data_IF_046576379387
#
_entry.id   IF_046576379387
#
_cell.length_a   1.000
_cell.length_b   1.000
_cell.length_c   1.000
_cell.angle_alpha   90.00
_cell.angle_beta   90.00
_cell.angle_gamma   90.00
#
_symmetry.space_group_name_H-M   'P 1'
#
loop_
_entity.id
_entity.type
_entity.pdbx_description
1 polymer ?
#
# COMPACT_ATOMS: atom_id res chain seq x y z
N UNK A 1 -37.48 -16.67 -26.84
CA UNK A 1 -36.58 -17.54 -25.56
C UNK A 1 -34.59 -17.50 -25.49
N UNK A 2 -34.16 -17.49 -26.89
CA UNK A 2 -32.55 -17.37 -26.52
C UNK A 2 -31.86 -16.00 -26.27
N UNK A 3 -32.78 -14.95 -26.35
CA UNK A 3 -32.06 -13.40 -25.82
C UNK A 3 -32.03 -13.17 -24.43
N UNK A 4 -32.96 -14.17 -23.46
CA UNK A 4 -32.94 -14.15 -22.26
C UNK A 4 -31.79 -14.65 -21.53
N UNK A 5 -31.50 -15.42 -22.05
CA UNK A 5 -30.48 -16.68 -21.38
C UNK A 5 -29.29 -15.93 -21.50
N UNK A 6 -29.34 -15.27 -22.65
CA UNK A 6 -27.16 -14.57 -22.82
C UNK A 6 -27.36 -13.21 -22.22
N UNK A 7 -28.46 -12.53 -21.70
CA UNK A 7 -28.12 -11.52 -21.09
C UNK A 7 -28.13 -11.56 -18.90
N UNK A 8 -29.01 -13.13 -18.84
CA UNK A 8 -29.26 -13.19 -17.34
C UNK A 8 -27.38 -14.29 -17.32
N UNK A 9 -26.78 -14.65 -18.44
CA UNK A 9 -25.04 -15.44 -18.25
C UNK A 9 -24.38 -13.66 -18.09
N UNK A 10 -24.50 -13.03 -18.96
CA UNK A 10 -23.66 -11.79 -18.86
C UNK A 10 -23.86 -11.00 -17.51
N UNK A 11 -24.99 -11.04 -16.81
CA UNK A 11 -25.42 -10.45 -15.70
C UNK A 11 -24.96 -10.89 -14.74
N UNK A 12 -24.80 -12.61 -14.43
CA UNK A 12 -24.56 -13.22 -13.43
C UNK A 12 -22.87 -13.91 -13.43
N UNK A 13 -21.97 -13.95 -14.31
CA UNK A 13 -21.02 -14.05 -14.86
C UNK A 13 -19.70 -12.42 -14.43
N UNK A 14 -20.11 -11.42 -14.59
CA UNK A 14 -19.05 -10.17 -14.88
C UNK A 14 -18.88 -9.49 -13.45
N UNK A 15 -20.16 -9.20 -12.61
CA UNK A 15 -20.03 -8.47 -11.63
C UNK A 15 -19.77 -9.27 -9.66
N UNK A 16 -20.23 -10.96 -9.85
CA UNK A 16 -19.70 -11.71 -8.78
C UNK A 16 -17.99 -11.91 -8.33
N UNK A 17 -17.46 -12.40 -9.50
CA UNK A 17 -16.04 -12.75 -9.21
C UNK A 17 -15.36 -11.35 -8.37
N UNK A 18 -15.51 -10.50 -9.05
CA UNK A 18 -14.97 -8.90 -8.86
C UNK A 18 -14.71 -8.49 -7.26
N UNK A 19 -15.84 -8.47 -6.76
CA UNK A 19 -16.08 -7.97 -5.58
C UNK A 19 -16.05 -9.21 -4.30
N UNK A 20 -15.81 -10.54 -4.83
CA UNK A 20 -15.58 -11.56 -4.33
C UNK A 20 -13.97 -11.41 -3.82
N UNK A 21 -13.05 -11.05 -5.13
CA UNK A 21 -11.87 -10.85 -5.31
C UNK A 21 -11.38 -10.23 -4.20
N UNK A 22 -11.90 -8.76 -3.97
CA UNK A 22 -11.53 -7.26 -3.09
C UNK A 22 -11.88 -7.81 -1.78
N UNK A 23 -12.53 -8.37 -1.25
CA UNK A 23 -13.19 -8.89 0.24
C UNK A 23 -12.28 -9.59 0.05
N UNK A 24 -11.85 -11.19 -0.20
CA UNK A 24 -10.95 -12.08 -0.42
C UNK A 24 -9.58 -11.94 0.05
N UNK A 25 -9.11 -10.66 -0.90
CA UNK A 25 -7.99 -9.78 -0.63
C UNK A 25 -7.72 -9.23 0.56
N UNK A 26 -8.85 -8.41 0.77
CA UNK A 26 -8.58 -7.44 2.25
C UNK A 26 -8.61 -8.49 3.29
N UNK A 27 -8.67 -9.44 3.53
CA UNK A 27 -9.47 -11.03 4.23
C UNK A 27 -8.01 -11.24 4.62
N UNK A 28 -7.21 -11.56 3.59
CA UNK A 28 -5.59 -11.93 3.40
C UNK A 28 -4.96 -11.42 3.66
N UNK A 29 -5.05 -9.90 3.15
CA UNK A 29 -4.05 -8.91 4.20
C UNK A 29 -4.27 -8.97 5.73
N UNK A 30 -5.27 -9.03 6.02
CA UNK A 30 -5.64 -8.75 7.83
C UNK A 30 -4.82 -10.22 8.30
N UNK A 31 -5.15 -10.84 7.27
CA UNK A 31 -4.25 -12.68 7.86
C UNK A 31 -2.89 -12.44 7.79
N UNK A 32 -2.35 -11.95 7.41
CA UNK A 32 -0.73 -11.66 6.70
C UNK A 32 -0.50 -12.69 5.35
N UNK A 33 -1.55 -12.83 5.04
CA UNK A 33 -1.22 -13.75 3.65
C UNK A 33 -0.73 -13.24 2.51
N UNK A 34 0.53 -12.22 2.34
CA UNK A 34 0.72 -11.78 1.22
C UNK A 34 0.80 -12.23 0.07
N UNK A 35 1.04 -13.37 -0.39
CA UNK A 35 1.16 -14.03 -1.46
C UNK A 35 -0.36 -14.62 -2.66
N UNK A 36 -1.21 -14.73 -0.84
CA UNK A 36 -2.55 -15.15 -1.69
C UNK A 36 -2.97 -13.42 -1.82
N UNK A 37 -2.85 -13.04 -1.24
CA UNK A 37 -3.04 -11.31 -1.70
C UNK A 37 -2.83 -10.82 -2.72
N UNK A 38 -1.89 -11.06 -3.37
CA UNK A 38 -1.07 -10.43 -4.42
C UNK A 38 -1.22 -11.53 -5.50
N UNK A 39 -1.42 -12.57 -5.79
CA UNK A 39 -2.15 -13.54 -6.34
C UNK A 39 -3.40 -13.25 -7.18
N UNK A 40 -4.48 -12.58 -6.38
CA UNK A 40 -5.66 -12.46 -6.32
C UNK A 40 -5.85 -10.89 -6.78
N UNK A 41 -4.94 -10.29 -5.95
CA UNK A 41 -4.83 -8.92 -6.76
C UNK A 41 -4.26 -9.35 -8.25
N UNK A 42 -3.59 -9.44 -8.94
CA UNK A 42 -3.01 -9.39 -9.98
C UNK A 42 -4.02 -10.39 -10.88
N UNK A 43 -5.06 -10.94 -10.84
CA UNK A 43 -5.93 -11.31 -11.54
C UNK A 43 -7.05 -10.57 -11.48
N UNK A 44 -7.28 -9.60 -10.78
CA UNK A 44 -7.92 -8.14 -11.10
C UNK A 44 -7.93 -8.06 -12.37
N UNK A 45 -9.20 -7.82 -13.17
CA UNK A 45 -9.82 -7.23 -14.54
C UNK A 45 -9.69 -5.67 -14.88
N UNK A 46 -9.83 -5.10 -13.14
CA UNK A 46 -9.64 -3.98 -13.10
C UNK A 46 -9.05 -3.32 -11.78
N UNK A 47 -7.96 -2.90 -12.08
CA UNK A 47 -7.35 -2.72 -10.97
C UNK A 47 -6.80 -0.75 -11.14
N UNK A 48 -7.28 -0.12 -9.67
CA UNK A 48 -7.24 1.00 -9.54
C UNK A 48 -6.49 1.67 -8.99
N UNK A 49 -6.49 2.73 -8.07
CA UNK A 49 -6.23 3.65 -7.12
C UNK A 49 -6.31 2.96 -5.70
N UNK A 50 -7.84 2.78 -5.47
CA UNK A 50 -8.27 1.97 -4.44
C UNK A 50 -7.88 0.60 -4.01
N UNK A 51 -7.72 -0.09 -4.81
CA UNK A 51 -7.60 -1.26 -5.24
C UNK A 51 -5.48 -1.61 -4.82
N UNK A 52 -4.71 -0.72 -5.09
CA UNK A 52 -3.60 -0.84 -5.00
C UNK A 52 -2.80 0.33 -3.63
N UNK A 53 -3.78 1.47 -3.24
CA UNK A 53 -3.83 1.47 -1.92
C UNK A 53 -4.32 0.70 -0.79
N UNK A 54 -4.97 -0.29 -1.09
CA UNK A 54 -5.43 -0.86 -0.38
C UNK A 54 -4.01 -2.05 -0.12
N UNK A 55 -4.00 -2.69 -0.98
CA UNK A 55 -2.55 -3.40 -1.32
C UNK A 55 -1.03 -2.94 -0.45
N UNK A 56 -1.12 -1.88 -0.60
CA UNK A 56 0.18 -1.04 -0.09
C UNK A 56 -0.15 -0.52 1.50
N UNK A 57 -1.45 -0.45 1.82
CA UNK A 57 -1.89 -0.34 3.30
C UNK A 57 -1.61 -1.74 4.08
N UNK A 58 -2.29 -2.81 3.26
CA UNK A 58 -2.01 -4.09 3.49
C UNK A 58 -0.53 -4.94 4.22
N UNK A 59 0.57 -4.46 2.83
CA UNK A 59 1.95 -4.15 3.39
C UNK A 59 2.25 -3.79 4.38
N UNK A 60 2.30 -2.34 4.39
CA UNK A 60 2.24 -1.37 5.83
C UNK A 60 1.95 -2.27 6.99
N UNK A 61 0.93 -2.84 7.36
CA UNK A 61 0.50 -3.36 8.60
C UNK A 61 1.29 -4.52 9.18
N UNK A 62 1.46 -4.95 8.15
CA UNK A 62 2.45 -6.54 8.48
C UNK A 62 3.96 -6.69 8.12
N UNK A 63 4.06 -5.10 8.22
CA UNK A 63 5.89 -4.96 8.49
C UNK A 63 6.23 -5.16 7.02
N UNK A 64 5.83 -5.76 5.85
CA UNK A 64 6.99 -5.39 4.59
C UNK A 64 6.33 -4.30 3.83
N UNK A 65 7.67 -3.28 3.95
CA UNK A 65 8.08 -2.08 3.32
C UNK A 65 8.28 -2.49 1.95
N UNK A 66 9.11 -3.37 1.25
CA UNK A 66 9.66 -3.94 0.41
C UNK A 66 8.42 -4.06 -0.64
N UNK A 67 6.99 -4.89 -0.40
CA UNK A 67 6.17 -5.01 -0.95
C UNK A 67 5.05 -4.20 -1.22
N UNK A 68 5.38 -3.17 -0.28
CA UNK A 68 4.36 -1.42 0.04
C UNK A 68 5.15 -0.82 -1.12
N UNK A 69 6.29 -0.38 -0.92
CA UNK A 69 7.23 0.01 -2.15
C UNK A 69 6.97 -0.45 -3.05
N UNK A 70 6.84 -1.92 -4.11
CA UNK A 70 6.76 -2.56 -5.47
C UNK A 70 5.47 -1.88 -5.68
N UNK A 71 4.36 -2.08 -4.82
CA UNK A 71 2.84 -1.49 -5.38
C UNK A 71 3.00 -0.33 -5.59
N UNK A 72 4.07 0.86 -5.26
CA UNK A 72 3.40 2.05 -5.61
C UNK A 72 4.41 1.91 -6.73
N UNK A 73 5.79 1.18 -7.42
CA UNK A 73 6.15 1.09 -8.17
C UNK A 73 5.35 0.67 -9.58
N UNK A 74 4.73 -0.41 -8.76
CA UNK A 74 2.98 -1.05 -10.08
C UNK A 74 2.31 0.26 -9.93
N UNK A 75 2.22 0.82 -9.70
CA UNK A 75 0.61 2.02 -9.89
C UNK A 75 1.38 3.08 -10.60
N UNK A 76 2.97 3.73 -10.51
CA UNK A 76 3.46 4.17 -11.53
C UNK A 76 3.36 3.88 -12.72
N UNK A 77 3.99 2.37 -13.06
CA UNK A 77 3.61 1.39 -14.22
C UNK A 77 2.52 1.67 -14.71
N UNK A 78 1.33 1.68 -14.21
CA UNK A 78 0.22 1.78 -14.63
C UNK A 78 -0.43 2.92 -14.83
N UNK A 79 0.21 3.65 -14.94
CA UNK A 79 0.12 5.44 -15.16
C UNK A 79 -0.89 6.53 -14.31
N UNK A 80 -0.93 5.49 -12.92
CA UNK A 80 -2.10 6.14 -11.53
C UNK A 80 -0.83 6.48 -10.66
N UNK A 81 -1.61 8.22 -10.59
CA UNK A 81 -0.95 9.03 -9.44
C UNK A 81 -0.98 8.65 -8.22
N UNK A 82 0.36 8.39 -7.78
CA UNK A 82 0.18 8.31 -6.38
C UNK A 82 -0.56 9.51 -4.75
N UNK A 83 -1.13 9.67 -4.26
CA UNK A 83 -1.97 10.34 -3.24
C UNK A 83 -0.95 10.35 -1.72
N UNK A 84 -1.59 11.32 -0.80
CA UNK A 84 -1.17 11.76 0.21
C UNK A 84 -1.42 10.16 1.01
N UNK A 85 -2.75 9.93 0.58
CA UNK A 85 -2.50 8.12 1.51
C UNK A 85 -2.19 7.41 1.13
N UNK A 86 -1.36 7.08 -0.34
CA UNK A 86 -0.16 6.21 -0.93
C UNK A 86 1.05 6.71 -0.20
N UNK A 87 1.51 8.06 -0.13
CA UNK A 87 2.36 8.39 0.13
C UNK A 87 2.51 7.94 1.75
N UNK A 88 1.39 8.60 2.64
CA UNK A 88 1.47 8.24 4.00
C UNK A 88 1.73 6.83 4.46
N UNK A 89 1.11 5.26 3.58
CA UNK A 89 1.02 4.41 4.33
C UNK A 89 2.31 4.03 3.98
N UNK A 90 3.17 4.24 2.92
CA UNK A 90 4.77 4.23 2.58
C UNK A 90 5.37 4.07 3.73
N UNK A 91 5.30 5.45 4.32
CA UNK A 91 5.95 6.25 5.37
C UNK A 91 5.93 5.09 6.16
N UNK A 92 4.82 5.19 6.42
CA UNK A 92 4.44 4.48 7.65
C UNK A 92 4.80 2.78 7.80
N UNK A 93 4.69 2.19 6.71
CA UNK A 93 5.50 1.16 6.35
C UNK A 93 7.18 1.16 6.87
N UNK A 94 7.74 1.93 6.31
CA UNK A 94 9.00 2.12 6.33
C UNK A 94 9.44 2.79 7.59
N UNK A 95 8.86 3.23 8.28
CA UNK A 95 9.00 3.50 9.66
C UNK A 95 8.71 2.21 10.93
N UNK A 96 7.36 1.63 10.47
CA UNK A 96 7.20 0.03 10.65
C UNK A 96 8.19 -1.12 10.02
N UNK A 97 9.19 -1.07 9.98
CA UNK A 97 10.50 -1.73 9.62
C UNK A 97 11.73 -1.45 9.75
N UNK A 98 11.75 -0.55 10.64
CA UNK A 98 12.98 0.37 10.96
C UNK A 98 13.78 0.93 9.64
N UNK A 99 13.34 1.18 8.48
CA UNK A 99 13.83 1.79 7.77
C UNK A 99 13.78 3.35 7.51
N UNK A 100 14.42 3.68 8.73
CA UNK A 100 14.15 5.07 8.79
C UNK A 100 14.33 6.01 7.86
N UNK A 101 15.75 5.74 7.30
CA UNK A 101 16.57 6.40 6.50
C UNK A 101 16.07 6.57 4.89
N UNK A 102 15.44 5.44 4.79
CA UNK A 102 14.61 5.66 3.43
C UNK A 102 13.05 5.79 3.31
N UNK A 103 12.48 6.18 3.93
CA UNK A 103 10.95 6.84 5.00
C UNK A 103 11.54 8.45 4.77
N UNK A 104 12.89 9.01 5.50
CA UNK A 104 13.23 10.21 5.01
C UNK A 104 13.15 10.71 3.39
N UNK A 105 13.75 10.17 2.55
CA UNK A 105 13.93 9.84 1.34
C UNK A 105 12.36 9.74 0.39
N UNK A 106 11.94 9.18 1.09
CA UNK A 106 10.13 8.99 0.51
C UNK A 106 9.89 10.17 0.92
N UNK A 107 9.91 10.41 2.32
CA UNK A 107 9.16 11.84 2.49
C UNK A 107 9.37 13.22 2.10
N UNK A 108 10.94 13.20 1.30
CA UNK A 108 11.48 14.34 0.77
C UNK A 108 10.96 14.29 -1.41
N UNK A 109 10.52 12.48 -1.82
CA UNK A 109 9.71 12.82 -2.99
C UNK A 109 8.44 13.28 -2.72
N UNK A 110 7.60 12.81 -1.68
CA UNK A 110 6.40 12.95 -1.81
C UNK A 110 6.47 14.72 -1.78
N UNK A 111 7.09 15.50 -0.81
CA UNK A 111 7.35 17.17 -0.88
C UNK A 111 7.51 17.24 -2.35
N UNK A 112 8.32 16.81 -3.06
CA UNK A 112 9.35 17.33 -3.91
C UNK A 112 7.99 17.11 -5.10
N UNK A 113 7.06 16.16 -5.54
CA UNK A 113 6.53 15.66 -6.11
C UNK A 113 4.69 16.91 -5.90
N UNK A 114 4.83 17.87 -4.82
CA UNK A 114 3.72 18.54 -4.23
C UNK A 114 2.78 17.74 -4.06
N UNK A 115 2.84 16.73 -3.30
CA UNK A 115 2.25 15.98 -2.87
C UNK A 115 1.61 16.79 -1.22
N UNK A 116 0.07 16.82 -1.40
CA UNK A 116 -0.08 17.60 0.27
C UNK A 116 0.22 16.40 1.86
N UNK A 117 1.09 16.90 2.41
CA UNK A 117 1.73 16.40 3.51
C UNK A 117 0.64 16.66 4.75
N UNK A 118 0.25 15.13 4.90
CA UNK A 118 -1.08 15.09 5.92
C UNK A 118 -0.48 15.00 7.38
N UNK A 119 -1.76 15.05 8.20
CA UNK A 119 -1.09 14.97 10.02
C UNK A 119 -0.19 13.74 10.62
N UNK A 120 -1.14 12.55 9.89
CA UNK A 120 -0.53 11.14 9.68
C UNK A 120 0.76 11.03 9.48
N UNK A 121 1.21 11.81 8.23
CA UNK A 121 2.83 11.66 7.53
C UNK A 121 3.32 12.60 8.58
N UNK A 122 3.28 13.27 8.80
CA UNK A 122 3.94 14.29 10.06
C UNK A 122 4.11 13.51 11.10
N UNK A 123 3.11 13.11 11.76
CA UNK A 123 3.80 11.99 13.08
C UNK A 123 4.71 11.10 12.82
N UNK A 124 4.09 10.64 11.77
CA UNK A 124 5.10 9.24 11.60
C UNK A 124 6.66 9.68 11.19
N UNK A 125 6.63 10.80 10.87
CA UNK A 125 8.38 11.63 10.35
C UNK A 125 8.69 11.99 11.73
N UNK A 126 7.83 12.54 12.79
CA UNK A 126 8.18 12.64 14.34
C UNK A 126 8.60 11.83 14.75
N UNK A 127 7.99 10.55 14.45
CA UNK A 127 8.98 9.03 15.17
C UNK A 127 9.80 8.66 15.08
N UNK A 128 10.18 9.07 13.74
CA UNK A 128 11.32 8.50 12.88
C UNK A 128 12.72 9.16 13.05
N UNK A 129 12.28 10.49 13.63
CA UNK A 129 13.13 11.82 13.63
C UNK A 129 13.46 10.85 15.09
N UNK A 130 13.18 10.56 16.31
CA UNK A 130 13.01 10.08 17.95
C UNK A 130 13.72 9.27 17.61
N UNK A 131 13.24 8.28 16.82
CA UNK A 131 14.15 6.76 16.95
C UNK A 131 15.68 6.94 16.28
N UNK A 132 15.50 8.03 15.41
CA UNK A 132 17.13 8.45 14.71
C UNK A 132 17.51 9.17 15.90
N UNK A 133 17.47 10.13 16.99
CA UNK A 133 18.03 10.70 17.64
C UNK A 133 18.94 9.80 18.85
N UNK A 134 17.39 8.64 19.31
CA UNK A 134 17.70 7.42 20.16
C UNK A 134 18.83 6.54 19.46
N UNK A 135 18.72 6.38 18.11
CA UNK A 135 19.97 5.53 18.10
C UNK A 135 21.04 6.26 17.74
N UNK A 136 21.27 7.25 16.86
CA UNK A 136 22.45 8.37 17.34
C UNK A 136 23.08 8.69 19.15
N UNK A 137 22.59 8.55 19.63
CA UNK A 137 22.76 8.34 21.05
C UNK A 137 23.39 6.96 22.04
N UNK A 138 22.39 5.60 21.23
CA UNK A 138 22.66 4.54 21.59
C UNK A 138 24.25 4.37 21.13
N UNK A 139 24.46 4.65 19.91
CA UNK A 139 25.79 4.56 18.91
C UNK A 139 26.93 5.05 19.53
N UNK A 140 26.81 6.49 20.18
CA UNK A 140 27.32 7.30 20.88
C UNK A 140 27.97 6.53 22.36
N UNK A 141 27.38 5.80 23.24
CA UNK A 141 27.53 5.08 24.82
C UNK A 141 28.33 3.40 23.88
N UNK A 142 27.89 2.79 22.92
CA UNK A 142 28.18 2.10 23.03
C UNK A 142 29.87 2.18 22.60
N UNK A 143 30.86 2.58 22.78
CA UNK A 143 31.89 2.87 22.48
C UNK A 143 32.97 1.62 23.37
#
# INVERSE_FOLDING_TARGET
MQLSIHLITFFSNAQQPVNANKFIIRSSLALGKMDVARHLFDKMCERNKISLNMMISGFALNYDCDGAFEMLEQMELEGLEPDDVTWTSLLSSHARCGRNQEALKLFDSMRMGGIRVSAEALAVMLSICADLVAFNKGKAIHV
#
